data_IF_993306559828
#
_entry.id   IF_993306559828
#
_cell.length_a   1.000
_cell.length_b   1.000
_cell.length_c   1.000
_cell.angle_alpha   90.00
_cell.angle_beta   90.00
_cell.angle_gamma   90.00
#
_symmetry.space_group_name_H-M   'P 1'
#
loop_
_entity.id
_entity.type
_entity.pdbx_description
1 polymer ?
#
# COMPACT_ATOMS: atom_id res chain seq x y z
N UNK A 1 4.31 -16.53 0.21
CA UNK A 1 3.20 -15.88 1.58
C UNK A 1 4.13 -16.07 3.04
N UNK A 2 3.78 -15.03 3.81
CA UNK A 2 4.70 -14.48 4.56
C UNK A 2 4.37 -15.25 6.07
N UNK A 3 5.33 -16.16 6.88
CA UNK A 3 4.86 -16.02 8.17
C UNK A 3 5.15 -15.67 8.88
N UNK A 4 4.66 -14.92 10.02
CA UNK A 4 5.64 -13.65 10.87
C UNK A 4 4.83 -14.57 12.41
N UNK A 5 5.96 -14.67 13.16
CA UNK A 5 6.01 -15.16 14.38
C UNK A 5 6.19 -14.43 15.60
N UNK A 6 5.74 -14.40 16.55
CA UNK A 6 6.27 -13.23 17.58
C UNK A 6 5.97 -14.00 18.53
N UNK A 7 6.87 -14.52 19.25
CA UNK A 7 7.41 -14.55 20.62
C UNK A 7 7.08 -13.63 22.10
N UNK A 8 6.18 -13.70 22.98
CA UNK A 8 6.39 -12.86 24.37
C UNK A 8 7.07 -14.27 25.47
N UNK A 9 7.40 -12.90 26.98
CA UNK A 9 7.97 -13.33 27.47
C UNK A 9 6.43 -13.98 27.94
N UNK A 10 6.43 -15.17 28.91
CA UNK A 10 5.19 -15.61 30.20
C UNK A 10 4.58 -15.01 31.29
N UNK A 11 5.61 -13.54 31.54
CA UNK A 11 5.15 -12.33 32.15
C UNK A 11 4.40 -11.86 32.24
N UNK A 12 3.97 -11.57 30.73
CA UNK A 12 2.43 -10.80 30.43
C UNK A 12 1.18 -12.17 30.62
N UNK A 13 0.50 -11.54 31.36
CA UNK A 13 -0.83 -11.94 31.46
C UNK A 13 -1.76 -11.54 29.81
N UNK A 14 -2.71 -12.03 30.01
CA UNK A 14 -3.66 -12.41 28.67
C UNK A 14 -3.95 -11.06 28.09
N UNK A 15 -4.51 -10.33 28.82
CA UNK A 15 -4.85 -8.90 28.10
C UNK A 15 -3.91 -8.14 27.74
N UNK A 16 -2.56 -8.29 28.52
CA UNK A 16 -1.40 -7.52 28.08
C UNK A 16 -0.94 -7.91 27.33
N UNK A 17 -1.14 -9.35 27.01
CA UNK A 17 -0.32 -10.21 25.82
C UNK A 17 -1.22 -9.56 24.37
N UNK A 18 -2.03 -9.47 24.50
CA UNK A 18 -3.13 -8.96 23.07
C UNK A 18 -2.85 -7.67 22.68
N UNK A 19 -2.35 -6.73 23.91
CA UNK A 19 -2.19 -5.08 23.37
C UNK A 19 -0.92 -5.18 23.17
N UNK A 20 0.02 -6.03 23.57
CA UNK A 20 1.77 -5.81 23.16
C UNK A 20 1.81 -6.99 22.05
N UNK A 21 1.00 -8.10 21.90
CA UNK A 21 1.01 -8.58 20.39
C UNK A 21 -0.03 -7.61 19.13
N UNK A 22 -0.68 -6.94 19.01
CA UNK A 22 -1.21 -5.95 18.35
C UNK A 22 -0.34 -4.78 17.71
N UNK A 23 0.51 -4.32 18.92
CA UNK A 23 1.58 -3.39 19.07
C UNK A 23 2.91 -3.31 18.28
N UNK A 24 3.20 -5.04 18.15
CA UNK A 24 4.30 -5.57 17.94
C UNK A 24 3.91 -6.23 16.07
N UNK A 25 2.97 -6.39 16.43
CA UNK A 25 2.42 -6.87 14.40
C UNK A 25 2.06 -5.10 13.60
N UNK A 26 1.34 -4.67 14.61
CA UNK A 26 1.76 -3.12 13.93
C UNK A 26 3.19 -2.64 13.29
N UNK A 27 3.96 -2.11 14.26
CA UNK A 27 5.61 -2.54 13.79
C UNK A 27 5.98 -3.39 12.87
N UNK A 28 5.73 -4.50 13.32
CA UNK A 28 6.13 -5.66 11.84
C UNK A 28 6.06 -4.62 10.78
N UNK A 29 4.17 -4.62 10.50
CA UNK A 29 3.39 -3.97 9.40
C UNK A 29 4.37 -2.47 8.44
N UNK A 30 4.67 -1.73 9.58
CA UNK A 30 5.59 -0.74 9.15
C UNK A 30 6.75 -1.29 8.35
N UNK A 31 7.40 -1.77 8.71
CA UNK A 31 9.18 -2.03 9.00
C UNK A 31 9.03 -2.96 7.14
N UNK A 32 8.38 -3.46 6.93
CA UNK A 32 7.56 -4.17 5.63
C UNK A 32 7.14 -3.42 4.62
N UNK A 33 6.52 -2.53 5.20
CA UNK A 33 5.73 -1.35 4.02
C UNK A 33 6.59 -0.69 3.81
N UNK A 34 7.23 -0.37 4.65
CA UNK A 34 8.86 0.30 4.20
C UNK A 34 9.53 0.10 3.30
N UNK A 35 9.79 -0.91 3.11
CA UNK A 35 10.74 -1.79 2.05
C UNK A 35 9.62 -1.94 0.77
N UNK A 36 8.47 -2.55 1.16
CA UNK A 36 7.77 -3.01 -0.33
C UNK A 36 6.99 -1.82 -0.79
N UNK A 37 6.93 -0.52 -0.26
CA UNK A 37 5.95 0.44 -0.84
C UNK A 37 6.99 1.25 -1.34
N UNK A 38 8.16 1.81 -0.68
CA UNK A 38 10.07 1.85 -1.48
C UNK A 38 10.12 1.40 -2.81
N UNK A 39 9.84 -0.47 -2.90
CA UNK A 39 10.03 -1.17 -3.84
C UNK A 39 9.27 -0.59 -5.31
N UNK A 40 8.21 -0.97 -4.38
CA UNK A 40 6.58 -0.25 -5.71
C UNK A 40 6.52 0.84 -6.39
N UNK A 41 7.05 1.94 -5.45
CA UNK A 41 7.06 3.35 -5.82
C UNK A 41 8.61 3.52 -6.68
N UNK A 42 9.38 2.97 -6.63
CA UNK A 42 10.49 2.91 -7.11
C UNK A 42 10.76 2.32 -8.60
N UNK A 43 9.89 1.44 -9.04
CA UNK A 43 9.27 0.13 -9.99
C UNK A 43 8.25 0.86 -10.44
N UNK A 44 7.32 1.71 -10.12
CA UNK A 44 6.38 2.94 -10.79
C UNK A 44 7.24 3.84 -11.30
N UNK A 45 7.97 4.40 -11.00
CA UNK A 45 9.04 5.92 -11.11
C UNK A 45 9.27 5.12 -12.89
N UNK A 46 10.13 4.61 -12.57
CA UNK A 46 10.81 4.05 -13.94
C UNK A 46 10.33 3.63 -14.93
N UNK A 47 8.74 2.98 -14.36
CA UNK A 47 7.82 2.77 -15.28
C UNK A 47 6.97 3.99 -16.21
N UNK A 48 6.54 4.83 -15.38
CA UNK A 48 5.78 6.24 -15.98
C UNK A 48 6.92 6.95 -15.81
N UNK A 49 8.13 7.38 -15.72
CA UNK A 49 8.91 8.47 -15.71
C UNK A 49 8.84 9.64 -14.74
N UNK A 50 8.08 9.66 -14.52
CA UNK A 50 7.74 10.76 -13.15
C UNK A 50 7.60 10.06 -11.89
N UNK A 51 7.02 10.85 -10.90
CA UNK A 51 7.28 10.55 -9.38
C UNK A 51 6.17 11.83 -8.80
N UNK A 52 5.61 11.65 -7.64
CA UNK A 52 5.36 12.69 -6.83
C UNK A 52 6.62 13.36 -6.18
N UNK A 53 6.00 14.35 -5.44
CA UNK A 53 6.57 15.72 -4.76
C UNK A 53 7.29 15.14 -3.46
N UNK A 54 6.34 14.19 -2.94
CA UNK A 54 6.33 13.40 -1.62
C UNK A 54 5.39 12.08 -1.58
N UNK A 55 6.20 11.38 -0.58
CA UNK A 55 4.99 10.13 -0.58
C UNK A 55 5.29 9.48 1.52
N UNK A 56 4.36 9.41 1.61
CA UNK A 56 4.17 8.71 3.24
C UNK A 56 3.93 7.79 3.00
N UNK A 57 3.75 6.66 4.34
CA UNK A 57 3.44 5.51 4.91
C UNK A 57 2.78 5.54 6.22
N UNK A 58 1.00 6.08 6.04
CA UNK A 58 0.62 6.28 7.05
C UNK A 58 -0.41 5.20 7.55
N UNK A 59 -0.82 5.14 8.23
CA UNK A 59 -2.44 4.27 8.76
C UNK A 59 -3.59 5.20 8.63
N UNK A 60 -4.48 4.95 7.71
CA UNK A 60 -5.63 5.34 7.04
C UNK A 60 -6.68 4.23 7.66
N UNK A 61 -8.15 5.28 7.67
CA UNK A 61 -9.17 4.42 8.30
C UNK A 61 -9.57 2.99 7.50
N UNK A 62 -9.49 3.23 6.43
CA UNK A 62 -10.12 2.38 4.96
C UNK A 62 -9.43 2.43 4.25
N UNK A 63 -8.99 3.29 3.78
CA UNK A 63 -8.08 3.51 2.66
C UNK A 63 -6.68 2.78 2.37
N UNK A 64 -6.29 2.64 1.66
CA UNK A 64 -4.79 1.30 1.41
C UNK A 64 -3.99 2.82 1.11
N UNK A 65 -4.58 3.55 -0.23
CA UNK A 65 -3.69 4.28 -0.87
C UNK A 65 -4.61 6.14 -0.64
N UNK A 66 -4.07 7.00 -1.42
CA UNK A 66 -4.63 8.24 -1.44
C UNK A 66 -3.76 9.20 -2.20
N UNK A 67 -4.21 9.81 -2.82
CA UNK A 67 -3.08 11.00 -3.71
C UNK A 67 -3.95 12.22 -3.61
N UNK A 68 -3.58 13.10 -2.90
CA UNK A 68 -3.76 14.46 -2.59
C UNK A 68 -3.07 15.25 -3.20
N UNK A 69 -3.14 15.94 -4.23
CA UNK A 69 -2.29 17.29 -4.46
C UNK A 69 -1.36 16.51 -5.33
N UNK A 70 -0.01 16.72 -4.84
CA UNK A 70 1.29 15.88 -6.01
C UNK A 70 2.31 15.34 -4.49
N UNK A 71 1.26 14.42 -3.50
CA UNK A 71 1.86 13.29 -2.60
C UNK A 71 1.27 11.95 -2.30
N UNK A 72 1.43 11.28 -2.24
CA UNK A 72 0.61 10.09 -2.18
C UNK A 72 0.78 9.35 -0.43
N UNK A 73 0.03 9.06 -0.30
CA UNK A 73 -0.22 8.19 1.63
C UNK A 73 -0.19 6.61 1.05
N UNK A 74 0.17 6.13 1.60
CA UNK A 74 0.22 4.33 1.67
C UNK A 74 -0.13 3.94 2.85
N UNK A 75 -0.80 2.80 3.10
CA UNK A 75 -1.53 2.46 4.43
C UNK A 75 0.00 1.29 4.67
N UNK A 76 0.20 1.21 5.68
CA UNK A 76 1.01 -0.06 6.03
C UNK A 76 0.06 -1.28 5.98
N UNK A 77 -0.88 -1.64 6.06
CA UNK A 77 -1.72 -2.05 5.88
C UNK A 77 -1.47 -3.37 4.20
N UNK A 78 -1.56 -2.28 3.35
CA UNK A 78 -0.80 -2.96 2.05
C UNK A 78 0.07 -4.44 1.88
N UNK A 79 0.49 -4.38 3.14
CA UNK A 79 1.62 -5.57 3.53
C UNK A 79 0.80 -6.59 3.33
N UNK A 80 -0.29 -6.65 3.75
CA UNK A 80 -1.21 -7.51 3.90
C UNK A 80 -1.80 -8.72 2.20
N UNK A 81 -1.56 -7.79 1.21
CA UNK A 81 -1.75 -8.07 0.04
C UNK A 81 -0.40 -8.95 -0.76
N UNK A 82 -0.63 -9.81 -1.74
CA UNK A 82 0.59 -10.01 -2.68
C UNK A 82 1.47 -9.01 -3.15
N UNK A 83 2.68 -8.89 -3.38
CA UNK A 83 3.23 -7.80 -4.14
C UNK A 83 2.86 -7.56 -5.36
N UNK A 84 2.01 -8.07 -6.13
CA UNK A 84 1.12 -7.38 -7.73
C UNK A 84 0.02 -6.94 -7.30
N UNK A 85 -0.41 -6.87 -5.74
CA UNK A 85 -1.25 -6.14 -5.24
C UNK A 85 -1.29 -4.46 -4.56
N UNK A 86 0.26 -4.71 -4.20
CA UNK A 86 0.69 -3.74 -3.56
C UNK A 86 1.25 -2.95 -4.96
N UNK A 87 2.10 -3.18 -5.79
CA UNK A 87 2.11 -2.41 -7.13
C UNK A 87 1.31 -2.00 -8.16
N UNK A 88 0.52 -2.91 -7.67
CA UNK A 88 -1.33 -1.83 -8.20
C UNK A 88 -1.65 -0.75 -7.48
N UNK A 89 -1.94 -1.30 -6.69
CA UNK A 89 -2.43 -0.13 -5.43
C UNK A 89 -1.37 1.48 -6.15
N UNK A 90 0.18 1.02 -5.76
CA UNK A 90 0.93 2.02 -6.29
C UNK A 90 1.00 2.89 -7.57
N UNK A 91 0.80 2.26 -8.25
CA UNK A 91 0.00 2.41 -9.50
C UNK A 91 -1.27 3.19 -9.68
N UNK A 92 -1.88 2.62 -9.37
CA UNK A 92 -2.92 3.56 -9.24
C UNK A 92 -3.06 4.88 -8.69
N UNK A 93 -2.09 4.47 -7.47
CA UNK A 93 -1.92 6.73 -7.02
C UNK A 93 -1.77 7.37 -8.15
N UNK A 94 -0.58 6.86 -8.97
CA UNK A 94 0.48 7.57 -9.48
C UNK A 94 -0.74 8.18 -10.48
N UNK A 95 -1.79 7.30 -11.20
CA UNK A 95 -2.10 7.78 -12.27
C UNK A 95 -3.23 8.81 -11.91
N UNK A 96 -3.32 8.93 -10.26
CA UNK A 96 -4.39 10.10 -9.51
C UNK A 96 -3.46 11.14 -9.86
N UNK A 97 -1.74 11.27 -9.76
CA UNK A 97 -0.98 12.44 -10.24
C UNK A 97 -1.11 13.19 -11.52
N UNK A 98 -1.57 12.16 -12.54
CA UNK A 98 -2.20 13.22 -13.73
C UNK A 98 -3.63 13.23 -14.12
N UNK A 99 -4.62 12.52 -13.09
CA UNK A 99 -5.89 12.27 -13.54
C UNK A 99 -6.08 12.36 -11.86
N UNK A 100 -7.22 13.51 -11.36
CA UNK A 100 -7.70 13.56 -10.56
C UNK A 100 -8.97 12.54 -10.09
N UNK A 101 -9.74 12.08 -11.02
CA UNK A 101 -11.15 11.54 -11.27
C UNK A 101 -10.65 9.94 -12.21
N UNK A 102 -11.38 9.22 -11.60
CA UNK A 102 -11.49 7.85 -12.22
C UNK A 102 -11.91 7.76 -14.12
N UNK A 103 -11.67 9.41 -14.67
CA UNK A 103 -12.29 9.45 -16.07
C UNK A 103 -11.41 8.50 -17.14
N UNK A 104 -12.46 8.59 -18.35
CA UNK A 104 -11.34 7.93 -19.33
C UNK A 104 -9.91 7.83 -19.63
N UNK A 105 -9.23 8.74 -19.43
CA UNK A 105 -7.98 9.43 -19.76
C UNK A 105 -7.55 8.86 -18.50
N UNK A 106 -7.76 8.49 -17.34
CA UNK A 106 -7.07 7.75 -16.22
C UNK A 106 -7.34 6.03 -16.39
N UNK A 107 -8.54 5.85 -17.02
CA UNK A 107 -8.55 4.91 -17.06
C UNK A 107 -7.77 3.49 -18.18
N UNK A 108 -7.43 4.62 -19.33
CA UNK A 108 -6.34 4.21 -20.54
C UNK A 108 -5.06 4.48 -19.88
N UNK A 109 -4.58 5.29 -18.97
CA UNK A 109 -3.18 5.39 -18.26
C UNK A 109 -3.28 4.04 -17.56
N UNK A 110 -4.01 3.52 -16.68
CA UNK A 110 -4.05 2.60 -15.70
C UNK A 110 -3.70 1.10 -16.66
N UNK A 111 -5.04 1.24 -17.54
CA UNK A 111 -4.84 -0.22 -18.45
C UNK A 111 -3.85 -0.17 -19.59
N UNK A 112 -3.04 0.93 -20.00
CA UNK A 112 -1.67 0.58 -20.12
C UNK A 112 -0.78 0.11 -19.64
N UNK A 113 -0.38 0.50 -18.34
CA UNK A 113 0.45 0.00 -17.95
C UNK A 113 0.12 -1.55 -16.62
N UNK A 114 -0.96 -1.73 -16.76
CA UNK A 114 -1.80 -2.75 -15.63
C UNK A 114 -2.76 -3.41 -16.73
N UNK A 115 -2.85 -4.19 -18.03
CA UNK A 115 -3.71 -4.17 -18.31
C UNK A 115 -4.73 -5.28 -17.48
N UNK A 116 -4.42 -6.08 -16.65
CA UNK A 116 -5.47 -7.23 -15.85
C UNK A 116 -6.01 -5.77 -14.45
N UNK A 117 -6.09 -4.93 -15.00
CA UNK A 117 -6.30 -3.53 -13.36
C UNK A 117 -7.99 -4.25 -12.93
N UNK A 118 -8.28 -4.17 -13.36
CA UNK A 118 -9.97 -4.97 -13.37
C UNK A 118 -10.00 -6.24 -12.24
N UNK A 119 -8.92 -7.21 -12.57
CA UNK A 119 -8.51 -8.36 -11.65
C UNK A 119 -8.18 -7.90 -10.19
N UNK A 120 -7.37 -6.97 -9.98
CA UNK A 120 -6.82 -6.64 -8.80
C UNK A 120 -8.18 -5.13 -8.28
N UNK A 121 -8.46 -4.54 -9.00
CA UNK A 121 -9.95 -3.86 -8.36
C UNK A 121 -10.44 -4.47 -7.37
N UNK A 122 -11.20 -5.93 -7.69
CA UNK A 122 -11.95 -6.69 -7.06
C UNK A 122 -11.50 -6.60 -6.31
N UNK A 123 -10.16 -7.02 -5.82
CA UNK A 123 -9.22 -7.42 -4.36
C UNK A 123 -9.24 -6.15 -3.46
N UNK A 124 -9.47 -4.63 -4.36
CA UNK A 124 -9.04 -3.54 -3.20
C UNK A 124 -9.99 -2.46 -3.53
N UNK A 125 -11.00 -3.11 -3.08
CA UNK A 125 -12.29 -1.54 -2.95
C UNK A 125 -12.13 -0.45 -2.47
N UNK A 126 -11.50 -0.01 -1.45
CA UNK A 126 -11.19 1.18 -1.06
C UNK A 126 -9.83 2.04 -1.21
N UNK A 127 -9.89 1.91 -2.41
CA UNK A 127 -8.29 2.77 -2.82
C UNK A 127 -8.79 3.98 -3.32
#
# INVERSE_FOLDING_TARGET
DKIIKISLPNKYKKANNERILDIAIGKMYEQIAKVEVERAMEKTRILLGFAPEDYEIRKMNEELGRCEENKITISPEIVKYDREVIDYIVLHEYCHLKYKSHCKSYIKMLEKYEPNYKKYERFVANI
#
